data_IF_320508165578
#
_entry.id   IF_320508165578
#
_cell.length_a   1.000
_cell.length_b   1.000
_cell.length_c   1.000
_cell.angle_alpha   90.00
_cell.angle_beta   90.00
_cell.angle_gamma   90.00
#
_symmetry.space_group_name_H-M   'P 1'
#
loop_
_entity.id
_entity.type
_entity.pdbx_description
1 polymer ?
#
# COMPACT_ATOMS: atom_id res chain seq x y z
N UNK A 1 4.58 11.73 11.51
CA UNK A 1 3.79 12.33 12.41
C UNK A 1 3.67 13.02 13.91
N UNK A 2 2.54 13.92 13.77
CA UNK A 2 2.67 14.28 15.13
C UNK A 2 1.14 14.38 15.67
N UNK A 3 0.89 13.92 16.83
CA UNK A 3 -0.51 14.26 17.87
C UNK A 3 -1.75 14.90 16.83
N UNK A 4 -1.50 16.09 16.33
CA UNK A 4 -3.18 16.34 15.73
C UNK A 4 -3.18 15.61 14.16
N UNK A 5 -1.82 15.03 13.76
CA UNK A 5 -2.65 13.94 12.12
C UNK A 5 -2.83 12.73 12.81
N UNK A 6 -2.13 12.01 14.16
CA UNK A 6 -2.91 10.90 14.79
C UNK A 6 -4.21 11.20 14.56
N UNK A 7 -4.78 12.62 15.78
CA UNK A 7 -6.05 12.61 15.62
C UNK A 7 -6.91 13.28 14.40
N UNK A 8 -6.56 13.97 13.89
CA UNK A 8 -6.96 13.71 12.48
C UNK A 8 -7.45 12.21 11.85
N UNK A 9 -6.69 11.53 11.53
CA UNK A 9 -6.63 10.24 11.09
C UNK A 9 -7.74 9.24 12.53
N UNK A 10 -7.73 9.26 13.50
CA UNK A 10 -8.72 8.99 14.15
C UNK A 10 -10.11 9.22 14.48
N UNK A 11 -10.23 10.10 13.98
CA UNK A 11 -11.23 10.86 14.10
C UNK A 11 -11.79 11.00 12.71
N UNK A 12 -11.52 11.09 11.69
CA UNK A 12 -11.82 10.10 10.53
C UNK A 12 -12.11 8.78 10.41
N UNK A 13 -12.52 8.02 11.39
CA UNK A 13 -12.03 6.49 11.34
C UNK A 13 -13.29 5.85 10.67
N UNK A 14 -13.62 5.91 9.37
CA UNK A 14 -14.02 5.09 8.64
C UNK A 14 -12.95 4.22 7.94
N UNK A 15 -12.95 3.26 7.91
CA UNK A 15 -11.81 2.17 7.30
C UNK A 15 -12.12 2.73 5.46
N UNK A 16 -11.16 3.30 4.67
CA UNK A 16 -10.82 3.56 3.48
C UNK A 16 -9.77 2.44 3.00
N UNK A 17 -9.90 2.27 1.41
CA UNK A 17 -8.90 2.11 0.93
C UNK A 17 -7.50 2.36 1.48
N UNK A 18 -7.25 3.43 1.89
CA UNK A 18 -5.54 3.74 2.56
C UNK A 18 -5.51 3.81 4.05
N UNK A 19 -6.69 3.35 4.69
CA UNK A 19 -6.29 3.20 5.92
C UNK A 19 -6.96 1.84 6.91
N UNK A 20 -6.07 1.40 7.59
CA UNK A 20 -6.76 -0.18 7.87
C UNK A 20 -6.67 -0.03 9.53
N UNK A 21 -7.09 -0.72 10.67
CA UNK A 21 -7.11 -0.65 11.45
C UNK A 21 -7.28 -1.97 12.30
N UNK A 22 -5.71 -2.28 13.15
CA UNK A 22 -5.75 -3.51 14.01
C UNK A 22 -5.69 -2.64 15.57
N UNK A 23 -6.27 -3.89 16.06
CA UNK A 23 -6.40 -3.61 17.42
C UNK A 23 -5.04 -3.84 18.10
N UNK A 24 -4.92 -3.38 19.57
CA UNK A 24 -3.61 -4.04 20.56
C UNK A 24 -3.25 -5.46 19.96
N UNK A 25 -1.91 -5.72 19.01
CA UNK A 25 -1.10 -6.56 19.26
C UNK A 25 0.30 -6.08 19.17
N UNK A 26 0.98 -7.49 19.43
CA UNK A 26 2.65 -7.69 18.96
C UNK A 26 3.01 -7.41 17.21
N UNK A 27 4.11 -7.69 17.03
CA UNK A 27 4.31 -7.84 15.23
C UNK A 27 4.28 -9.42 15.25
N UNK A 28 2.87 -9.45 14.05
CA UNK A 28 3.04 -10.97 13.23
C UNK A 28 3.07 -10.60 12.10
N UNK A 29 3.99 -10.81 11.35
CA UNK A 29 3.91 -11.10 10.14
C UNK A 29 2.85 -11.52 9.31
N UNK A 30 2.08 -12.81 9.81
CA UNK A 30 1.31 -13.74 9.60
C UNK A 30 -0.23 -12.66 8.93
N UNK A 31 -0.39 -12.23 9.58
CA UNK A 31 -1.50 -10.87 9.87
C UNK A 31 -1.26 -9.99 9.09
N UNK A 32 0.15 -9.41 9.05
CA UNK A 32 0.35 -8.05 8.50
C UNK A 32 0.51 -7.63 7.40
N UNK A 33 1.39 -9.25 6.93
CA UNK A 33 1.93 -9.06 4.97
C UNK A 33 1.23 -8.83 4.21
N UNK A 34 -0.52 -9.23 4.22
CA UNK A 34 -1.74 -9.31 3.03
C UNK A 34 -1.89 -8.22 3.19
N UNK A 35 -2.02 -7.38 4.58
CA UNK A 35 -2.21 -5.72 4.51
C UNK A 35 -1.02 -4.99 3.75
N UNK A 36 0.28 -5.31 4.13
CA UNK A 36 1.77 -3.86 3.26
C UNK A 36 1.63 -4.33 2.14
N UNK A 37 1.12 -5.69 1.80
CA UNK A 37 1.15 -6.02 -0.07
C UNK A 37 -0.24 -5.51 -0.74
N UNK A 38 -1.38 -5.18 0.03
CA UNK A 38 -2.23 -4.50 -1.01
C UNK A 38 -2.27 -3.08 -0.88
N UNK A 39 -1.85 -2.52 0.47
CA UNK A 39 -2.21 -0.78 0.88
C UNK A 39 -0.52 -0.60 -0.18
N UNK A 40 0.64 -1.14 -0.72
CA UNK A 40 1.71 -0.58 -2.29
C UNK A 40 1.18 -0.77 -3.23
N UNK A 41 -0.55 -1.73 -3.39
CA UNK A 41 -0.87 -1.48 -5.29
C UNK A 41 -1.54 -0.67 -4.99
N UNK A 42 -1.86 0.27 -3.89
CA UNK A 42 -3.45 1.34 -3.68
C UNK A 42 -2.56 2.34 -4.26
N UNK A 43 -2.81 3.53 -4.82
CA UNK A 43 -2.82 4.55 -5.92
C UNK A 43 -1.64 5.59 -4.69
N UNK A 44 -1.96 5.86 -3.72
CA UNK A 44 -1.11 6.76 -2.86
C UNK A 44 -0.31 5.34 -1.38
N UNK A 45 -0.94 4.52 -1.51
CA UNK A 45 0.08 3.60 -0.25
C UNK A 45 -0.96 3.72 0.46
N UNK A 46 -0.62 3.41 1.52
CA UNK A 46 -1.73 3.61 2.65
C UNK A 46 -1.01 3.16 4.17
N UNK A 47 -1.81 3.44 5.38
CA UNK A 47 -1.40 3.32 6.59
C UNK A 47 -2.21 2.32 7.33
N UNK A 48 -1.71 1.50 8.22
CA UNK A 48 -1.78 0.37 9.06
C UNK A 48 -1.48 0.73 10.28
N UNK A 49 -2.81 1.23 11.56
CA UNK A 49 -2.75 1.91 12.87
C UNK A 49 -2.99 0.87 13.71
N UNK A 50 -2.02 0.79 14.83
CA UNK A 50 -1.88 -0.83 14.97
C UNK A 50 -2.31 0.33 17.03
N UNK A 51 -3.35 -0.50 17.66
CA UNK A 51 -3.84 -0.47 18.90
C UNK A 51 -4.92 0.12 18.23
N UNK A 52 -5.72 0.02 17.61
CA UNK A 52 -7.30 0.99 17.40
C UNK A 52 -8.34 -0.53 16.96
N UNK A 53 -9.24 -0.87 17.58
CA UNK A 53 -10.28 -2.27 17.26
C UNK A 53 -10.87 -1.72 16.10
N UNK A 54 -10.84 -2.23 15.19
CA UNK A 54 -11.38 -2.25 13.89
C UNK A 54 -12.83 -2.06 13.87
N UNK A 55 -13.72 -3.11 13.91
CA UNK A 55 -15.04 -2.79 14.20
C UNK A 55 -15.43 -1.68 15.14
N UNK A 56 -15.36 -1.45 16.64
CA UNK A 56 -15.39 -0.36 17.73
C UNK A 56 -15.05 0.74 17.43
N UNK A 57 -13.72 0.67 16.84
CA UNK A 57 -12.69 1.91 16.42
C UNK A 57 -12.59 2.26 17.94
N UNK A 58 -12.46 1.52 18.71
CA UNK A 58 -11.92 1.90 20.12
C UNK A 58 -10.57 1.83 20.44
N UNK A 59 -9.90 2.77 21.05
CA UNK A 59 -8.42 3.15 20.86
C UNK A 59 -7.89 2.15 22.23
N UNK A 60 -7.48 1.37 22.15
CA UNK A 60 -6.63 0.60 23.14
C UNK A 60 -5.18 0.78 23.12
N UNK A 61 -4.97 1.32 22.64
CA UNK A 61 -3.06 2.12 22.33
C UNK A 61 -2.06 0.49 22.45
N UNK A 62 -0.83 0.67 22.44
CA UNK A 62 0.15 -0.23 22.61
C UNK A 62 1.18 -0.24 24.24
N UNK A 63 1.34 -1.64 24.87
CA UNK A 63 2.13 -1.60 25.75
C UNK A 63 3.42 -0.88 25.15
N UNK A 64 5.06 -0.90 25.85
CA UNK A 64 5.78 0.02 25.80
C UNK A 64 6.59 -1.86 24.88
N UNK A 65 6.17 -3.14 25.35
CA UNK A 65 6.63 -4.34 25.05
C UNK A 65 6.14 -4.30 23.65
N UNK A 66 4.80 -4.17 22.98
CA UNK A 66 4.44 -4.39 22.24
C UNK A 66 5.15 -3.82 21.42
N UNK A 67 5.34 -2.52 21.24
CA UNK A 67 6.02 -1.61 20.51
C UNK A 67 7.58 -1.91 20.14
N UNK A 68 8.04 -2.49 21.08
CA UNK A 68 9.44 -2.88 20.63
C UNK A 68 9.31 -4.29 19.54
N UNK A 69 8.26 -4.62 19.65
CA UNK A 69 8.37 -5.93 18.52
C UNK A 69 8.29 -5.63 17.07
N UNK A 70 7.77 -3.78 17.04
CA UNK A 70 8.39 -3.59 15.76
C UNK A 70 9.04 -2.74 15.19
N UNK A 71 10.21 -3.48 15.22
CA UNK A 71 11.47 -3.20 14.70
C UNK A 71 11.65 -3.11 13.16
N UNK A 72 12.08 -2.19 12.89
CA UNK A 72 12.01 -1.60 11.16
C UNK A 72 12.49 -2.59 10.67
N UNK A 73 14.03 -3.11 11.06
CA UNK A 73 14.73 -3.84 9.79
C UNK A 73 14.17 -4.95 9.90
N UNK A 74 13.78 -5.65 11.31
CA UNK A 74 13.38 -7.40 11.49
C UNK A 74 11.80 -7.61 10.60
N UNK A 75 11.06 -6.13 10.75
CA UNK A 75 9.69 -6.10 9.70
C UNK A 75 10.08 -6.36 8.40
N UNK A 76 11.22 -5.29 7.82
CA UNK A 76 11.83 -5.13 6.03
C UNK A 76 11.74 -6.77 5.71
N UNK A 77 12.99 -6.98 6.72
CA UNK A 77 13.46 -8.60 6.05
C UNK A 77 12.69 -9.80 6.67
N UNK A 78 11.47 -9.79 7.21
CA UNK A 78 10.71 -10.23 7.12
C UNK A 78 9.05 -10.61 5.79
N UNK A 79 9.26 -9.43 5.77
CA UNK A 79 7.99 -8.66 4.62
C UNK A 79 9.20 -9.23 2.96
N UNK A 80 10.33 -8.83 3.06
CA UNK A 80 11.01 -8.44 1.55
C UNK A 80 11.02 -9.79 0.85
N UNK A 81 10.53 -11.00 1.13
CA UNK A 81 10.68 -12.98 0.95
C UNK A 81 9.50 -12.50 -0.10
N UNK A 82 8.32 -11.89 0.33
CA UNK A 82 6.80 -11.94 -0.14
C UNK A 82 6.70 -11.23 -1.28
N UNK A 83 7.38 -10.29 -1.40
CA UNK A 83 7.16 -8.69 -2.09
C UNK A 83 8.10 -8.93 -3.17
N UNK A 84 7.43 -8.88 -4.62
CA UNK A 84 8.08 -8.29 -5.63
C UNK A 84 7.82 -7.27 -7.07
N UNK A 85 7.88 -6.10 -7.21
CA UNK A 85 9.22 -5.27 -6.21
C UNK A 85 8.75 -5.19 -4.78
N UNK A 86 10.48 -5.19 -4.02
CA UNK A 86 10.28 -5.02 -3.02
C UNK A 86 8.83 -3.76 -2.31
N UNK A 87 8.57 -4.13 -1.60
CA UNK A 87 7.42 -2.80 -0.83
C UNK A 87 8.41 -1.70 0.38
N UNK A 88 8.30 -0.47 -0.19
CA UNK A 88 8.79 0.74 0.73
C UNK A 88 7.31 0.38 1.82
N UNK A 89 7.90 0.79 3.36
CA UNK A 89 7.10 1.03 4.21
C UNK A 89 7.78 1.33 5.25
N UNK A 90 7.42 2.44 6.44
CA UNK A 90 8.41 3.19 7.05
C UNK A 90 7.84 2.64 8.66
N UNK A 91 8.19 2.31 9.61
CA UNK A 91 7.49 2.60 11.04
C UNK A 91 7.41 3.68 11.65
N UNK A 92 5.88 3.98 12.28
CA UNK A 92 6.23 5.66 12.68
C UNK A 92 5.16 5.13 14.19
N UNK A 93 5.82 5.83 15.44
CA UNK A 93 5.40 5.85 16.95
C UNK A 93 4.69 7.14 17.39
N UNK A 94 3.55 7.35 17.22
CA UNK A 94 2.77 8.49 17.57
C UNK A 94 1.97 8.29 19.02
N UNK A 95 1.46 9.06 20.13
CA UNK A 95 0.82 9.02 20.88
C UNK A 95 -0.76 10.19 20.69
N UNK A 96 -1.62 9.71 20.93
CA UNK A 96 -3.07 10.44 20.34
C UNK A 96 -2.84 11.49 22.70
N UNK A 97 -4.09 12.58 22.34
CA UNK A 97 -3.97 13.22 23.48
C UNK A 97 -4.12 12.77 25.03
N UNK A 98 -4.63 11.32 24.79
CA UNK A 98 -4.87 11.07 26.24
C UNK A 98 -3.51 10.19 26.60
N UNK A 99 -2.21 10.27 25.54
CA UNK A 99 -1.62 9.58 25.89
C UNK A 99 -1.02 8.18 25.78
N UNK A 100 -1.79 7.47 24.78
CA UNK A 100 -1.92 6.18 24.39
C UNK A 100 -1.10 5.68 23.50
N UNK A 101 -0.16 4.63 23.24
CA UNK A 101 0.57 4.67 22.30
C UNK A 101 0.07 4.04 20.78
N UNK A 102 0.69 4.57 19.51
CA UNK A 102 0.55 3.60 18.47
C UNK A 102 1.20 3.92 17.83
N UNK A 103 1.13 1.66 17.06
CA UNK A 103 2.42 2.20 16.00
C UNK A 103 1.60 2.42 14.53
N UNK A 104 2.25 2.87 13.62
CA UNK A 104 1.86 2.97 12.20
C UNK A 104 2.82 2.38 11.32
N UNK A 105 2.48 1.96 10.70
CA UNK A 105 2.93 1.14 9.42
C UNK A 105 2.73 1.74 7.74
N UNK A 106 3.71 2.85 7.91
CA UNK A 106 3.15 3.84 6.58
C UNK A 106 3.54 3.11 5.25
N UNK A 107 2.64 2.45 4.43
CA UNK A 107 3.23 1.89 3.24
C UNK A 107 3.28 2.47 2.21
N UNK A 108 3.95 3.33 1.70
CA UNK A 108 4.44 3.84 0.06
C UNK A 108 3.88 3.05 -1.00
N UNK A 109 3.10 3.50 -2.13
CA UNK A 109 3.04 3.10 -3.17
C UNK A 109 4.06 2.47 -3.68
N UNK A 110 3.75 1.37 -4.86
CA UNK A 110 4.92 1.27 -5.73
C UNK A 110 5.24 1.91 -7.11
N UNK A 111 6.45 2.29 -7.60
CA UNK A 111 6.80 3.33 -8.51
C UNK A 111 7.72 3.34 -9.46
N UNK A 112 7.58 1.36 -9.62
CA UNK A 112 7.92 0.97 -11.11
C UNK A 112 6.69 0.01 -11.85
N UNK A 113 6.26 -0.34 -11.22
CA UNK A 113 4.84 -1.99 -11.34
C UNK A 113 4.76 -2.39 -10.01
N UNK A 114 3.53 -3.45 -10.12
CA UNK A 114 2.63 -3.38 -8.70
C UNK A 114 3.40 -4.47 -8.21
N UNK A 115 3.70 -4.55 -6.69
CA UNK A 115 3.88 -5.60 -5.77
C UNK A 115 3.08 -6.58 -6.37
N UNK A 116 4.15 -7.65 -6.55
CA UNK A 116 2.94 -9.22 -6.68
C UNK A 116 3.90 -9.99 -5.77
N UNK A 117 2.79 -10.74 -5.13
CA UNK A 117 3.11 -12.04 -3.88
C UNK A 117 4.57 -12.76 -4.85
N UNK A 118 5.43 -12.92 -4.02
CA UNK A 118 6.14 -13.76 -4.35
C UNK A 118 6.59 -15.36 -3.66
N UNK A 119 5.95 -15.79 -2.75
CA UNK A 119 5.78 -16.44 -2.34
C UNK A 119 4.83 -16.81 -1.33
N UNK A 120 4.29 -17.83 -1.35
CA UNK A 120 3.31 -18.60 -0.10
C UNK A 120 3.41 -18.32 1.17
N UNK A 121 2.33 -18.13 1.84
CA UNK A 121 2.10 -17.91 3.18
C UNK A 121 0.62 -18.51 3.58
N UNK A 122 0.71 -18.15 4.96
CA UNK A 122 -0.69 -18.33 5.48
C UNK A 122 -1.66 -17.87 4.69
N UNK A 123 -1.86 -16.73 4.27
CA UNK A 123 -2.97 -15.71 4.12
C UNK A 123 -2.56 -15.36 2.62
N UNK A 124 -1.58 -15.71 2.28
CA UNK A 124 -0.93 -14.68 0.54
C UNK A 124 -0.58 -16.17 -0.05
N UNK A 125 -0.64 -15.75 -1.32
CA UNK A 125 0.08 -16.78 -2.41
C UNK A 125 1.17 -16.47 -3.39
N UNK A 126 1.74 -17.18 -3.82
CA UNK A 126 2.99 -16.79 -4.74
C UNK A 126 2.46 -15.99 -6.30
N UNK A 127 2.89 -15.37 -6.66
CA UNK A 127 2.02 -14.82 -8.07
C UNK A 127 0.36 -14.12 -7.82
N UNK A 128 0.30 -13.69 -6.94
CA UNK A 128 -0.82 -13.01 -6.33
C UNK A 128 -0.78 -11.61 -6.17
N UNK A 129 -1.47 -10.32 -7.13
CA UNK A 129 -1.44 -9.01 -6.37
C UNK A 129 -2.73 -9.05 -5.34
N UNK A 130 -2.02 -8.59 -4.42
CA UNK A 130 -2.95 -8.38 -3.41
C UNK A 130 -4.02 -6.56 -3.25
N UNK A 131 -4.82 -6.22 -3.19
CA UNK A 131 -5.09 -4.61 -3.30
C UNK A 131 -6.04 -4.24 -2.88
N UNK A 132 -6.64 -3.19 -2.51
CA UNK A 132 -7.56 -2.72 -1.65
C UNK A 132 -8.72 -1.59 -2.43
N UNK A 133 -9.75 -2.78 -2.28
CA UNK A 133 -11.03 -1.89 -3.55
C UNK A 133 -11.44 -0.46 -3.09
N UNK A 134 -11.51 0.34 -4.11
CA UNK A 134 -12.25 1.41 -3.77
C UNK A 134 -13.97 1.45 -4.02
N UNK A 135 -14.28 0.54 -4.61
CA UNK A 135 -15.44 0.21 -4.99
C UNK A 135 -16.06 -0.53 -4.42
N UNK A 136 -15.84 -1.23 -3.53
CA UNK A 136 -16.09 -2.40 -2.72
C UNK A 136 -15.88 -2.22 -1.13
N UNK A 137 -16.36 -3.00 -0.47
CA UNK A 137 -16.06 -2.34 1.37
C UNK A 137 -14.40 -3.02 1.24
N UNK A 138 -13.79 -2.00 1.56
CA UNK A 138 -12.42 -1.66 2.03
C UNK A 138 -11.79 -3.39 2.40
N UNK A 139 -10.64 -3.98 1.73
CA UNK A 139 -10.13 -5.19 2.91
C UNK A 139 -9.37 -5.23 1.72
N UNK A 140 -7.58 -5.79 2.47
CA UNK A 140 -7.10 -6.39 1.73
C UNK A 140 -7.11 -7.56 1.21
N UNK A 141 -7.72 -7.75 -0.21
CA UNK A 141 -7.97 -9.31 -0.95
C UNK A 141 -6.97 -9.01 -2.23
N UNK A 142 -7.24 -10.61 -2.61
CA UNK A 142 -6.55 -10.82 -3.63
C UNK A 142 -7.17 -10.37 -4.95
N UNK A 143 -6.80 -9.60 -6.17
CA UNK A 143 -7.53 -9.08 -7.06
C UNK A 143 -8.18 -10.00 -7.75
N UNK A 144 -9.74 -10.18 -7.83
CA UNK A 144 -10.35 -11.13 -8.38
C UNK A 144 -11.19 -9.88 -9.44
N UNK A 145 -11.31 -9.08 -9.97
CA UNK A 145 -12.34 -8.34 -10.98
C UNK A 145 -11.05 -7.59 -12.11
N UNK A 146 -11.93 -7.35 -13.35
CA UNK A 146 -11.12 -6.74 -13.82
C UNK A 146 -11.07 -5.15 -13.98
N UNK A 147 -11.97 -4.53 -13.28
CA UNK A 147 -11.67 -2.92 -12.82
C UNK A 147 -10.40 -2.92 -11.75
N UNK A 148 -10.33 -3.35 -10.73
CA UNK A 148 -9.27 -3.35 -9.81
C UNK A 148 -7.90 -3.74 -10.92
N UNK A 149 -8.08 -4.61 -11.33
CA UNK A 149 -6.64 -5.24 -12.30
C UNK A 149 -6.28 -4.24 -13.20
N UNK A 150 -7.25 -3.63 -13.75
CA UNK A 150 -7.34 -2.53 -15.09
C UNK A 150 -6.58 -1.17 -14.30
N UNK A 151 -7.34 -0.49 -13.29
CA UNK A 151 -6.38 0.59 -12.63
C UNK A 151 -4.95 0.23 -12.14
N UNK A 152 -4.67 -0.72 -11.45
CA UNK A 152 -3.24 -0.97 -11.37
C UNK A 152 -2.16 -1.32 -12.36
N UNK A 153 -2.96 -1.97 -13.74
CA UNK A 153 -2.24 -1.95 -14.84
C UNK A 153 -2.20 -0.54 -15.60
N UNK A 154 -3.13 0.01 -15.63
CA UNK A 154 -2.71 1.75 -16.44
C UNK A 154 -1.86 2.47 -15.75
N UNK A 155 -2.17 2.36 -14.08
CA UNK A 155 -1.08 3.27 -13.43
C UNK A 155 0.25 2.65 -13.61
N UNK A 156 0.65 1.58 -13.80
CA UNK A 156 2.29 0.77 -13.70
C UNK A 156 2.45 1.21 -15.09
N UNK A 157 1.35 1.26 -16.10
CA UNK A 157 2.25 1.82 -17.49
C UNK A 157 2.38 3.31 -17.37
N UNK A 158 1.60 4.28 -16.30
CA UNK A 158 1.81 5.63 -16.27
C UNK A 158 3.12 5.79 -15.77
N UNK A 159 3.42 5.22 -14.59
CA UNK A 159 4.98 4.76 -14.07
C UNK A 159 5.41 4.45 -14.79
N UNK A 160 5.58 3.84 -15.90
CA UNK A 160 7.03 3.02 -16.03
C UNK A 160 7.17 4.11 -17.61
N UNK A 161 6.02 4.80 -18.57
CA UNK A 161 6.14 6.02 -19.10
C UNK A 161 6.92 6.73 -18.49
N UNK A 162 6.57 7.55 -17.33
CA UNK A 162 7.80 8.52 -16.75
C UNK A 162 8.72 8.36 -16.55
N UNK A 163 8.98 7.01 -16.23
CA UNK A 163 10.78 6.54 -15.95
C UNK A 163 11.22 6.77 -17.25
N UNK A 164 10.67 6.19 -17.83
CA UNK A 164 11.19 6.56 -19.56
C UNK A 164 11.72 7.69 -20.30
N UNK A 165 10.40 8.62 -19.68
CA UNK A 165 10.91 9.79 -20.12
C UNK A 165 11.89 10.69 -19.27
N UNK A 166 12.18 10.16 -18.19
CA UNK A 166 13.22 10.48 -16.90
C UNK A 166 14.53 10.23 -17.27
N UNK A 167 15.04 9.39 -18.05
CA UNK A 167 15.43 8.52 -18.79
C UNK A 167 16.29 8.94 -19.91
N UNK A 168 15.21 9.89 -20.78
CA UNK A 168 15.66 10.53 -21.94
C UNK A 168 15.02 9.71 -23.21
N UNK A 169 14.20 8.57 -22.88
CA UNK A 169 13.12 8.13 -23.61
C UNK A 169 11.75 9.12 -24.30
N UNK A 170 12.29 9.21 -25.63
CA UNK A 170 11.30 10.23 -26.13
C UNK A 170 10.54 9.09 -26.66
N UNK A 171 8.90 9.05 -27.23
CA UNK A 171 8.28 8.59 -28.05
C UNK A 171 8.60 9.44 -29.32
N UNK A 172 9.41 8.39 -30.70
CA UNK A 172 9.69 8.70 -31.73
C UNK A 172 7.85 9.68 -32.22
N UNK A 173 7.62 10.81 -32.54
CA UNK A 173 6.71 11.45 -33.25
C UNK A 173 6.84 10.95 -34.72
N UNK A 174 6.08 9.83 -34.97
CA UNK A 174 6.50 9.49 -36.31
C UNK A 174 6.06 10.34 -36.91
N UNK A 175 6.15 11.49 -37.91
CA UNK A 175 6.02 12.80 -38.70
C UNK A 175 5.44 11.43 -40.09
N UNK A 176 4.07 11.53 -39.68
CA UNK A 176 3.29 10.59 -40.40
C UNK A 176 2.91 12.07 -41.53
N UNK A 177 3.96 12.42 -42.27
CA UNK A 177 2.92 13.15 -43.87
C UNK A 177 1.78 12.60 -44.14
N UNK A 178 0.43 13.11 -43.32
CA UNK A 178 -0.62 12.74 -43.84
C UNK A 178 -0.76 13.33 -45.04
N UNK A 179 -0.37 14.21 -45.58
CA UNK A 179 -0.61 14.75 -46.88
C UNK A 179 -0.14 13.89 -47.96
N UNK A 180 1.07 13.82 -47.78
CA UNK A 180 1.95 12.18 -48.85
C UNK A 180 0.46 11.05 -48.89
N UNK A 181 0.11 10.48 -47.99
CA UNK A 181 -0.59 9.44 -47.70
C UNK A 181 -2.30 9.65 -48.35
N UNK A 182 -2.55 10.64 -48.05
CA UNK A 182 -4.12 11.14 -48.35
C UNK A 182 -3.98 11.40 -50.30
N UNK A 183 -2.46 11.56 -50.72
CA UNK A 183 -2.85 11.44 -52.22
C UNK A 183 -3.69 12.95 -52.87
N UNK A 184 -3.47 14.02 -52.27
CA UNK A 184 -4.00 15.23 -52.81
C UNK A 184 -6.03 15.09 -53.36
N UNK A 185 -6.28 14.50 -52.38
CA UNK A 185 -8.18 14.92 -52.17
C UNK A 185 -8.25 15.93 -51.34
#
# INVERSE_FOLDING_TARGET
>A
MNTDELEALLNGAEETDTLEFKGAMAWDRQSLVRDILALANVIDGGRIVIGVEDNTYARQGLTPEQIATFDAEVMRDQIAPFADPRVVFRRIVAADRQGLQFVIIDVSPFDEGPVICKRDGTEVNAGTIYFRSRTRRPQSARVDNSADMRDIIERAAALAARRLRRLGFVAEQGDQDYDAELGGL
#
